data_IF_630672304093
#
_entry.id   IF_630672304093
#
_cell.length_a   1.000
_cell.length_b   1.000
_cell.length_c   1.000
_cell.angle_alpha   90.00
_cell.angle_beta   90.00
_cell.angle_gamma   90.00
#
_symmetry.space_group_name_H-M   'P 1'
#
loop_
_entity.id
_entity.type
_entity.pdbx_description
1 polymer ?
#
# COMPACT_ATOMS: atom_id res chain seq x y z
N UNK A 1 1.09 -17.57 77.72
CA UNK A 1 -0.27 -16.46 78.21
C UNK A 1 -0.56 -16.18 76.67
N UNK A 2 -1.64 -16.38 75.63
CA UNK A 2 -3.01 -16.27 76.46
C UNK A 2 -3.82 -16.84 75.21
N UNK A 3 -4.74 -18.10 74.78
CA UNK A 3 -5.68 -18.10 74.33
C UNK A 3 -6.61 -17.33 73.72
N UNK A 4 -7.31 -17.22 72.39
CA UNK A 4 -8.68 -17.27 71.98
C UNK A 4 -9.16 -17.35 71.03
N UNK A 5 -9.34 -19.00 70.48
CA UNK A 5 -11.03 -19.36 69.96
C UNK A 5 -11.42 -18.33 68.83
N UNK A 6 -11.65 -18.96 68.22
CA UNK A 6 -12.86 -20.05 67.28
C UNK A 6 -13.95 -18.91 66.51
N UNK A 7 -14.38 -19.60 65.59
CA UNK A 7 -15.69 -18.86 65.04
C UNK A 7 -15.63 -19.98 63.36
N UNK A 8 -16.33 -20.94 63.28
CA UNK A 8 -16.19 -21.43 62.28
C UNK A 8 -17.77 -21.06 61.71
N UNK A 9 -19.12 -21.32 60.45
CA UNK A 9 -19.55 -21.81 59.96
C UNK A 9 -19.43 -21.27 58.39
N UNK A 10 -20.40 -21.66 57.60
CA UNK A 10 -20.77 -21.15 56.45
C UNK A 10 -20.61 -21.72 54.98
N UNK A 11 -21.14 -23.14 54.47
CA UNK A 11 -21.45 -23.78 53.50
C UNK A 11 -22.62 -23.19 52.88
N UNK A 12 -22.64 -22.44 51.74
CA UNK A 12 -24.06 -22.26 50.65
C UNK A 12 -23.68 -22.39 49.42
N UNK A 13 -24.16 -23.42 48.89
CA UNK A 13 -23.93 -23.40 47.53
C UNK A 13 -24.64 -22.84 46.83
N UNK A 14 -24.43 -22.60 45.19
CA UNK A 14 -25.29 -22.46 44.25
C UNK A 14 -26.18 -21.38 43.81
N UNK A 15 -25.90 -20.46 42.73
CA UNK A 15 -26.81 -20.38 41.98
C UNK A 15 -25.99 -19.72 40.49
N UNK A 16 -25.52 -20.63 39.70
CA UNK A 16 -25.23 -20.69 38.24
C UNK A 16 -25.96 -19.25 37.42
N UNK A 17 -25.62 -18.23 36.96
CA UNK A 17 -26.40 -17.33 36.19
C UNK A 17 -25.99 -17.11 35.14
N UNK A 18 -26.61 -18.07 33.85
CA UNK A 18 -26.02 -17.59 33.19
C UNK A 18 -27.20 -16.23 32.35
N UNK A 19 -26.38 -15.18 32.10
CA UNK A 19 -27.40 -14.46 31.23
C UNK A 19 -26.34 -14.17 29.92
N UNK A 20 -27.25 -15.11 29.03
CA UNK A 20 -27.27 -15.37 27.62
C UNK A 20 -27.67 -14.12 26.70
N UNK A 21 -27.01 -12.87 26.33
CA UNK A 21 -27.62 -11.58 25.35
C UNK A 21 -26.83 -12.15 24.23
N UNK A 22 -27.02 -12.73 23.37
CA UNK A 22 -26.58 -12.65 21.58
C UNK A 22 -27.28 -11.58 21.65
N UNK A 23 -25.90 -10.56 20.68
CA UNK A 23 -26.22 -9.48 19.87
C UNK A 23 -25.88 -9.53 18.91
N UNK A 24 -26.02 -10.28 17.89
CA UNK A 24 -25.77 -10.73 16.15
C UNK A 24 -25.41 -8.81 15.78
N UNK A 25 -24.57 -8.45 15.71
CA UNK A 25 -24.26 -7.12 14.70
C UNK A 25 -23.79 -7.80 13.33
N UNK A 26 -24.81 -7.40 12.73
CA UNK A 26 -24.53 -7.78 11.01
C UNK A 26 -24.48 -6.21 10.70
N UNK A 27 -22.70 -5.89 10.49
CA UNK A 27 -22.79 -4.83 9.51
C UNK A 27 -22.61 -5.67 8.76
N UNK A 28 -23.38 -4.93 7.39
CA UNK A 28 -23.84 -4.94 6.32
C UNK A 28 -23.10 -4.21 5.59
N UNK A 29 -21.78 -4.95 5.07
CA UNK A 29 -20.69 -4.21 4.01
C UNK A 29 -21.15 -3.24 3.03
N UNK A 30 -21.11 -2.26 2.82
CA UNK A 30 -20.79 -1.44 1.56
C UNK A 30 -19.86 -1.82 0.62
N UNK A 31 -19.95 -2.53 -0.17
CA UNK A 31 -18.76 -2.76 -1.44
C UNK A 31 -19.00 -1.65 -1.88
N UNK A 32 -17.98 -0.83 -1.89
CA UNK A 32 -17.52 0.19 -2.97
C UNK A 32 -16.63 -0.22 -3.88
N UNK A 33 -17.72 -0.67 -5.37
CA UNK A 33 -16.81 -0.71 -6.36
C UNK A 33 -15.98 -0.07 -7.09
N UNK A 34 -14.80 -0.35 -7.88
CA UNK A 34 -14.45 0.52 -8.28
C UNK A 34 -15.12 1.07 -9.63
N UNK A 35 -14.95 2.17 -10.33
CA UNK A 35 -15.42 2.77 -11.43
C UNK A 35 -14.67 2.53 -12.36
N UNK A 36 -14.93 2.10 -13.54
CA UNK A 36 -14.80 1.52 -14.56
C UNK A 36 -15.23 2.65 -15.95
N UNK A 37 -14.42 3.68 -16.31
CA UNK A 37 -14.79 4.53 -17.09
C UNK A 37 -15.30 3.92 -18.81
N UNK A 38 -16.48 3.68 -18.94
CA UNK A 38 -16.73 3.31 -20.32
C UNK A 38 -16.80 4.17 -21.27
N UNK A 39 -16.14 4.89 -22.32
CA UNK A 39 -16.29 5.74 -23.50
C UNK A 39 -17.13 5.87 -23.92
N UNK A 40 -18.55 5.84 -24.21
CA UNK A 40 -19.33 5.85 -25.23
C UNK A 40 -18.81 6.79 -26.92
N UNK A 41 -18.85 5.85 -27.33
CA UNK A 41 -18.92 6.50 -28.96
C UNK A 41 -20.13 6.90 -29.72
N UNK A 42 -20.01 8.35 -29.81
CA UNK A 42 -20.93 8.90 -30.62
C UNK A 42 -20.74 9.71 -32.19
N UNK A 43 -21.20 8.80 -32.85
CA UNK A 43 -21.49 9.27 -34.74
C UNK A 43 -22.78 10.11 -34.40
N UNK A 44 -23.17 11.07 -34.86
CA UNK A 44 -23.10 11.19 -36.56
C UNK A 44 -22.93 12.95 -36.98
N UNK A 45 -22.50 14.00 -37.38
CA UNK A 45 -23.01 14.61 -38.52
C UNK A 45 -21.85 15.31 -39.15
N UNK A 46 -22.09 15.33 -40.72
CA UNK A 46 -21.05 16.15 -41.49
C UNK A 46 -21.78 17.11 -41.57
N UNK A 47 -20.63 17.76 -41.97
CA UNK A 47 -20.13 19.17 -43.20
C UNK A 47 -19.02 19.69 -43.79
N UNK A 48 -18.63 19.03 -44.79
CA UNK A 48 -17.65 19.97 -46.15
C UNK A 48 -16.58 20.88 -45.57
N UNK A 49 -15.62 20.43 -46.40
CA UNK A 49 -14.68 21.26 -46.89
C UNK A 49 -12.57 20.81 -47.09
N UNK A 50 -12.50 20.24 -48.27
CA UNK A 50 -11.63 20.71 -48.52
C UNK A 50 -9.92 19.24 -48.00
N UNK A 51 -9.82 18.54 -48.76
CA UNK A 51 -9.15 17.27 -48.21
C UNK A 51 -6.84 17.77 -48.33
N UNK A 52 -6.72 17.17 -47.31
CA UNK A 52 -5.26 17.69 -47.22
C UNK A 52 -4.52 16.27 -47.15
N UNK A 53 -3.70 16.04 -47.86
CA UNK A 53 -2.39 14.67 -48.25
C UNK A 53 -2.25 13.85 -47.26
N UNK A 54 -2.91 14.00 -45.84
CA UNK A 54 -2.84 13.38 -44.09
C UNK A 54 -3.53 12.53 -44.13
N UNK A 55 -4.91 12.17 -45.29
CA UNK A 55 -5.88 11.30 -45.23
C UNK A 55 -5.41 10.11 -45.74
N UNK A 56 -4.07 9.95 -46.87
CA UNK A 56 -3.66 8.71 -47.49
C UNK A 56 -2.94 8.06 -46.52
N UNK A 57 -2.79 7.86 -45.72
CA UNK A 57 -1.66 6.97 -44.96
C UNK A 57 -2.45 6.51 -43.75
N UNK A 58 -3.80 6.46 -43.49
CA UNK A 58 -5.11 5.55 -42.51
C UNK A 58 -5.39 4.36 -43.47
N UNK A 59 -5.48 3.81 -45.14
CA UNK A 59 -5.66 2.89 -45.60
C UNK A 59 -4.86 1.87 -46.26
N UNK A 60 -3.61 1.71 -45.88
CA UNK A 60 -2.85 1.12 -45.89
C UNK A 60 -2.59 -0.49 -45.10
N UNK A 61 -2.87 -1.05 -43.80
CA UNK A 61 -3.01 -2.03 -43.20
C UNK A 61 -4.48 -2.63 -42.84
N UNK A 62 -5.34 -2.10 -43.74
CA UNK A 62 -6.20 -3.49 -43.20
C UNK A 62 -6.67 -3.82 -44.80
N UNK A 63 -5.89 -5.08 -45.09
CA UNK A 63 -6.55 -6.01 -45.92
C UNK A 63 -5.15 -7.25 -46.06
N UNK A 64 -5.47 -8.35 -45.04
CA UNK A 64 -4.40 -9.50 -45.93
C UNK A 64 -5.14 -10.16 -44.68
N UNK A 65 -5.95 -10.90 -44.80
CA UNK A 65 -6.73 -11.75 -44.35
C UNK A 65 -6.33 -13.59 -43.73
N UNK A 66 -6.35 -14.30 -42.69
CA UNK A 66 -7.22 -15.04 -42.61
C UNK A 66 -6.24 -16.51 -43.02
N UNK A 67 -5.66 -17.18 -42.46
CA UNK A 67 -6.07 -18.87 -42.22
C UNK A 67 -5.74 -19.86 -41.16
N UNK A 68 -6.78 -20.22 -40.45
CA UNK A 68 -7.00 -21.48 -39.13
C UNK A 68 -6.26 -22.42 -38.89
N UNK A 69 -5.55 -22.99 -38.05
CA UNK A 69 -4.95 -23.91 -37.11
C UNK A 69 -4.46 -23.98 -35.99
N UNK A 70 -5.72 -24.83 -35.13
CA UNK A 70 -4.92 -25.12 -33.85
C UNK A 70 -4.07 -26.08 -33.97
N UNK A 71 -3.28 -25.28 -32.69
CA UNK A 71 -2.07 -26.45 -31.92
C UNK A 71 -1.95 -26.27 -30.69
N UNK A 72 -2.65 -26.36 -29.34
CA UNK A 72 -2.30 -27.55 -28.22
C UNK A 72 -0.64 -26.67 -27.76
N UNK A 73 -0.74 -26.75 -26.79
CA UNK A 73 0.17 -26.58 -25.40
C UNK A 73 1.52 -25.63 -25.17
N UNK A 74 1.33 -25.49 -23.69
CA UNK A 74 2.77 -24.46 -23.29
C UNK A 74 2.00 -22.70 -23.60
N UNK A 75 1.94 -22.71 -22.21
CA UNK A 75 2.54 -22.47 -20.92
C UNK A 75 1.38 -21.86 -20.04
N UNK A 76 0.83 -22.43 -18.94
CA UNK A 76 0.28 -21.71 -18.03
C UNK A 76 1.12 -20.73 -17.49
N UNK A 77 1.04 -19.22 -17.75
CA UNK A 77 1.54 -18.24 -16.62
C UNK A 77 0.92 -18.37 -15.59
N UNK A 78 1.35 -18.11 -14.35
CA UNK A 78 0.50 -18.20 -13.13
C UNK A 78 -0.14 -17.25 -13.16
N UNK A 79 -1.20 -17.44 -12.96
CA UNK A 79 -2.58 -16.08 -13.56
C UNK A 79 -3.07 -16.21 -11.82
N UNK A 80 -2.70 -14.93 -11.76
CA UNK A 80 -3.83 -14.47 -10.25
C UNK A 80 -4.85 -14.62 -10.69
N UNK A 81 -5.73 -15.08 -9.18
CA UNK A 81 -6.88 -15.79 -9.76
C UNK A 81 -7.58 -14.11 -10.12
N UNK A 82 -8.91 -14.28 -11.05
CA UNK A 82 -9.63 -13.57 -11.82
C UNK A 82 -9.70 -11.94 -10.64
N UNK A 83 -8.63 -11.20 -11.09
CA UNK A 83 -8.73 -10.15 -10.03
C UNK A 83 -7.50 -9.72 -9.39
N UNK A 84 -7.00 -10.10 -8.95
CA UNK A 84 -5.81 -10.15 -7.95
C UNK A 84 -4.85 -9.60 -9.01
N UNK A 85 -3.48 -8.70 -8.53
CA UNK A 85 -2.80 -8.12 -9.12
C UNK A 85 -1.60 -8.47 -8.75
N UNK A 86 -0.51 -8.72 -9.67
CA UNK A 86 0.94 -9.45 -9.34
C UNK A 86 1.35 -8.44 -8.71
N UNK A 87 1.12 -7.14 -8.63
CA UNK A 87 2.05 -6.50 -7.31
C UNK A 87 0.92 -5.07 -7.21
N UNK A 88 0.86 -4.88 -5.57
CA UNK A 88 0.70 -3.85 -5.50
C UNK A 88 0.65 -3.13 -4.22
N UNK A 89 1.07 -1.79 -4.44
CA UNK A 89 1.79 -0.55 -3.97
C UNK A 89 0.61 0.01 -2.77
N UNK A 90 1.08 -0.24 -1.60
CA UNK A 90 0.52 0.03 -0.32
C UNK A 90 1.03 0.98 0.41
N UNK A 91 0.45 2.41 0.09
CA UNK A 91 1.56 3.78 0.42
C UNK A 91 0.90 4.35 1.24
N UNK A 92 1.55 4.68 2.17
CA UNK A 92 0.88 6.17 3.22
C UNK A 92 1.04 7.46 2.96
N UNK A 93 0.50 8.65 2.70
CA UNK A 93 0.73 9.74 2.52
C UNK A 93 1.00 10.77 3.68
N UNK A 94 1.07 11.84 3.11
CA UNK A 94 1.80 12.83 4.49
C UNK A 94 1.04 13.36 5.15
N UNK A 95 1.44 14.09 6.24
CA UNK A 95 0.67 15.01 7.09
C UNK A 95 -0.30 16.06 6.11
N UNK A 96 -1.70 15.75 6.62
CA UNK A 96 -3.02 17.15 6.32
C UNK A 96 -2.87 16.54 4.92
N UNK A 97 -2.30 15.60 3.58
CA UNK A 97 -2.78 15.54 2.56
C UNK A 97 -4.30 14.83 2.87
N UNK A 98 -5.27 14.96 1.61
CA UNK A 98 -6.46 14.43 1.44
C UNK A 98 -6.39 12.98 1.28
N UNK A 99 -7.43 12.16 1.62
CA UNK A 99 -7.49 10.78 1.78
C UNK A 99 -7.27 10.42 -0.14
N UNK A 100 -6.38 8.94 0.03
CA UNK A 100 -5.45 8.96 -1.51
C UNK A 100 -4.02 8.83 -1.30
N UNK A 101 -3.61 8.77 -2.59
CA UNK A 101 -2.14 8.50 -2.63
C UNK A 101 -0.84 9.26 -2.08
N UNK A 102 -1.56 10.16 -2.04
CA UNK A 102 -1.10 12.09 -2.03
C UNK A 102 -0.34 12.08 -3.22
N UNK A 103 0.80 13.46 -3.02
CA UNK A 103 1.89 13.84 -3.99
C UNK A 103 2.96 13.17 -4.10
N UNK A 104 2.96 12.47 -3.17
CA UNK A 104 4.39 10.83 -3.73
C UNK A 104 3.55 9.52 -3.95
N UNK A 105 2.73 9.14 -3.87
CA UNK A 105 2.22 8.30 -3.66
C UNK A 105 1.72 7.92 -5.00
N UNK A 106 0.90 8.82 -5.65
CA UNK A 106 0.27 8.87 -6.62
C UNK A 106 1.78 8.89 -7.85
N UNK A 107 2.38 9.33 -8.09
CA UNK A 107 3.46 9.52 -9.25
C UNK A 107 4.06 8.40 -8.98
N UNK A 108 4.10 7.29 -7.80
CA UNK A 108 5.41 6.14 -7.89
C UNK A 108 4.35 4.88 -8.24
N UNK A 109 2.69 5.16 -8.24
CA UNK A 109 2.07 3.76 -8.33
C UNK A 109 2.12 3.70 -10.19
N UNK A 110 2.25 5.34 -10.41
CA UNK A 110 2.34 4.97 -12.33
C UNK A 110 3.52 5.25 -12.74
N UNK A 111 4.77 5.29 -11.80
CA UNK A 111 5.90 4.93 -12.14
C UNK A 111 6.51 3.39 -12.23
N UNK A 112 5.83 3.02 -10.71
CA UNK A 112 5.90 1.48 -10.96
C UNK A 112 5.19 0.57 -11.50
N UNK A 113 4.02 1.12 -11.89
CA UNK A 113 3.05 0.47 -13.50
C UNK A 113 4.43 0.38 -14.33
N UNK A 114 4.69 1.23 -14.82
CA UNK A 114 5.38 1.72 -16.23
C UNK A 114 6.72 0.92 -16.04
N UNK A 115 7.25 0.32 -14.85
CA UNK A 115 8.63 -0.12 -14.76
C UNK A 115 8.89 -1.81 -14.50
N UNK A 116 6.89 -1.98 -14.90
CA UNK A 116 6.76 -3.30 -14.70
C UNK A 116 6.07 -3.93 -16.06
N UNK A 117 6.15 -3.72 -17.51
CA UNK A 117 5.45 -4.50 -18.33
C UNK A 117 5.21 -5.79 -18.18
N UNK A 118 4.31 -5.83 -18.35
CA UNK A 118 3.47 -7.34 -18.57
C UNK A 118 3.26 -7.78 -16.71
N UNK A 119 3.17 -7.18 -15.99
CA UNK A 119 2.18 -7.04 -14.63
C UNK A 119 1.30 -6.01 -14.77
N UNK A 120 0.51 -6.76 -13.68
CA UNK A 120 -1.02 -5.87 -13.47
C UNK A 120 -0.10 -5.04 -12.00
N UNK A 121 -0.49 -3.92 -11.66
CA UNK A 121 0.35 -2.92 -10.79
C UNK A 121 -1.34 -1.92 -10.63
N UNK A 122 -1.57 -2.62 -9.04
CA UNK A 122 -3.15 -2.16 -7.72
C UNK A 122 -1.85 -1.41 -7.18
N UNK A 123 -3.11 -0.58 -6.34
CA UNK A 123 -2.70 0.87 -5.32
C UNK A 123 -3.73 0.87 -4.69
N UNK A 124 -3.26 0.49 -3.44
CA UNK A 124 -3.80 0.78 -1.98
C UNK A 124 -3.29 2.29 -1.35
N UNK A 125 -4.01 3.43 -0.97
CA UNK A 125 -3.95 4.16 -0.32
C UNK A 125 -4.19 4.43 1.18
N UNK A 126 -3.32 4.03 2.08
CA UNK A 126 -3.23 3.91 3.08
C UNK A 126 -4.82 4.59 4.48
N UNK A 127 -5.90 4.11 4.64
CA UNK A 127 -7.31 4.42 5.22
C UNK A 127 -6.43 5.10 6.64
N UNK A 128 -5.97 6.45 6.90
CA UNK A 128 -5.83 6.85 8.17
C UNK A 128 -6.09 8.32 8.14
N UNK A 129 -5.80 9.06 9.47
CA UNK A 129 -6.07 10.32 9.47
C UNK A 129 -5.53 11.67 9.26
N UNK A 130 -4.01 10.92 9.24
CA UNK A 130 -2.86 11.88 8.52
C UNK A 130 -2.41 13.49 9.37
N UNK A 131 -2.93 13.22 10.43
CA UNK A 131 -3.39 14.15 11.24
C UNK A 131 -2.21 15.04 11.54
N UNK A 132 -1.82 16.30 12.00
CA UNK A 132 -0.91 17.31 12.54
C UNK A 132 0.06 16.44 13.35
N UNK A 133 -0.43 15.53 14.02
CA UNK A 133 0.34 14.84 15.39
C UNK A 133 0.99 13.93 14.81
N UNK A 134 2.37 13.07 15.31
CA UNK A 134 2.00 11.38 15.12
C UNK A 134 1.32 10.50 14.95
N UNK A 135 0.43 10.70 15.65
CA UNK A 135 -0.50 9.65 17.07
C UNK A 135 -1.50 9.01 15.66
N UNK A 136 -1.33 9.54 14.54
CA UNK A 136 -2.43 8.78 13.69
C UNK A 136 -1.27 7.47 13.11
N UNK A 137 -0.07 8.04 12.68
CA UNK A 137 0.65 6.95 12.47
C UNK A 137 0.43 5.35 12.93
N UNK A 138 0.50 4.85 14.40
CA UNK A 138 -0.12 4.02 14.83
C UNK A 138 -1.27 3.42 14.23
N UNK A 139 -2.50 3.80 14.04
CA UNK A 139 -3.97 3.78 13.15
C UNK A 139 -3.57 3.45 11.65
N UNK A 140 -2.63 4.42 11.02
CA UNK A 140 -2.42 3.92 9.58
C UNK A 140 -1.64 3.02 9.53
N UNK A 141 -0.31 2.25 10.22
CA UNK A 141 0.03 0.79 10.51
C UNK A 141 -0.76 -0.42 10.63
N UNK A 142 -1.66 -0.09 11.38
CA UNK A 142 -2.92 -0.77 11.88
C UNK A 142 -3.36 -1.37 9.78
N UNK A 143 -4.02 -0.18 9.63
CA UNK A 143 -4.84 -0.11 8.47
C UNK A 143 -3.90 -0.54 7.38
N UNK A 144 -2.73 -0.18 7.14
CA UNK A 144 -1.51 -1.09 5.51
C UNK A 144 -1.28 -2.30 6.21
N UNK A 145 -1.27 -3.01 7.72
CA UNK A 145 -1.14 -4.20 8.04
C UNK A 145 -2.12 -5.13 7.51
N UNK A 146 -4.12 -4.49 8.00
CA UNK A 146 -4.39 -5.47 7.60
C UNK A 146 -5.15 -5.59 6.25
N UNK A 147 -4.50 -4.40 5.47
CA UNK A 147 -4.82 -4.46 3.94
C UNK A 147 -3.65 -5.72 3.55
N UNK A 148 -2.65 -5.65 3.57
CA UNK A 148 -1.71 -6.46 3.36
C UNK A 148 -2.17 -8.18 3.54
N UNK A 149 -2.79 -8.17 4.99
CA UNK A 149 -3.62 -9.62 5.08
C UNK A 149 -4.71 -9.73 4.56
N UNK A 150 -5.67 -9.26 4.12
CA UNK A 150 -6.81 -9.56 3.56
C UNK A 150 -6.13 -9.61 2.55
N UNK A 151 -5.27 -8.99 1.78
CA UNK A 151 -4.91 -9.26 -0.33
C UNK A 151 -4.45 -10.58 -0.25
N UNK A 152 -3.16 -10.70 0.63
CA UNK A 152 -3.03 -11.90 1.20
C UNK A 152 -3.22 -13.23 1.33
N UNK A 153 -4.70 -13.19 2.25
CA UNK A 153 -5.69 -14.50 1.77
C UNK A 153 -6.38 -14.51 0.80
N UNK A 154 -6.92 -13.46 0.03
CA UNK A 154 -7.44 -13.43 -1.17
C UNK A 154 -6.24 -13.72 -2.33
N UNK A 155 -5.43 -13.25 -2.18
CA UNK A 155 -4.74 -13.07 -3.36
C UNK A 155 -3.31 -13.42 -2.98
N UNK A 156 -3.19 -14.87 -3.23
CA UNK A 156 -1.63 -15.22 -1.78
C UNK A 156 -0.22 -15.42 -3.14
N UNK A 157 -0.95 -14.73 -4.10
CA UNK A 157 0.81 -14.66 -5.17
C UNK A 157 0.91 -12.97 -5.45
N UNK A 158 0.11 -12.02 -5.04
CA UNK A 158 0.33 -10.79 -4.90
C UNK A 158 1.49 -10.11 -4.27
N UNK A 159 2.41 -9.69 -4.96
CA UNK A 159 3.75 -9.29 -3.98
C UNK A 159 3.18 -7.39 -3.92
N UNK A 160 3.84 -7.56 -2.39
CA UNK A 160 3.81 -5.74 -1.99
C UNK A 160 4.82 -4.69 -2.28
N UNK A 161 4.54 -3.79 -2.99
CA UNK A 161 5.66 -2.68 -2.82
C UNK A 161 4.78 -1.70 -1.50
N UNK A 162 5.65 -1.61 -0.18
CA UNK A 162 5.07 -0.55 0.85
C UNK A 162 5.63 0.88 0.52
N UNK A 163 5.14 1.70 1.25
CA UNK A 163 6.05 2.79 1.52
C UNK A 163 5.42 3.77 2.18
N UNK A 164 6.17 5.19 2.32
CA UNK A 164 5.19 6.23 3.04
C UNK A 164 5.62 7.98 2.93
N UNK A 165 5.15 8.51 2.76
CA UNK A 165 5.75 10.03 2.37
C UNK A 165 5.73 10.40 4.23
N UNK A 166 6.69 11.07 4.30
CA UNK A 166 6.72 12.18 5.86
C UNK A 166 6.21 11.63 7.08
N UNK A 167 4.79 11.51 7.78
CA UNK A 167 4.33 10.96 8.52
C UNK A 167 3.98 9.12 8.28
N UNK A 168 3.72 8.74 6.88
CA UNK A 168 3.23 8.26 6.51
C UNK A 168 4.69 7.26 5.92
N UNK A 169 5.84 7.52 6.00
CA UNK A 169 6.98 7.01 5.86
C UNK A 169 6.78 6.55 7.65
N UNK A 170 6.92 7.09 9.06
CA UNK A 170 6.39 6.61 10.25
C UNK A 170 5.10 5.40 10.63
N UNK A 171 4.21 5.79 9.18
CA UNK A 171 3.35 4.46 8.90
C UNK A 171 4.18 2.91 8.91
N UNK A 172 5.03 2.97 7.58
CA UNK A 172 5.46 2.24 7.23
C UNK A 172 6.80 1.44 7.93
N UNK A 173 6.83 2.52 8.67
CA UNK A 173 8.35 2.24 9.97
C UNK A 173 7.13 0.92 10.90
N UNK A 174 6.42 1.52 11.50
CA UNK A 174 5.87 0.83 12.29
C UNK A 174 5.36 -0.46 11.67
N UNK A 175 4.54 -0.71 10.45
CA UNK A 175 4.08 -1.70 10.10
C UNK A 175 5.20 -2.99 9.56
N UNK A 176 6.69 -2.55 9.59
CA UNK A 176 7.54 -3.44 9.48
C UNK A 176 8.33 -3.72 10.86
N UNK A 177 7.63 -2.89 12.21
CA UNK A 177 8.09 -3.48 13.37
C UNK A 177 9.12 -2.59 13.80
N UNK A 178 9.02 -1.13 13.23
CA UNK A 178 9.93 -0.26 14.17
C UNK A 178 8.93 0.40 15.01
N UNK A 179 9.35 0.31 15.75
CA UNK A 179 9.18 0.50 17.61
C UNK A 179 9.79 1.81 18.51
N UNK A 180 8.98 3.11 18.43
CA UNK A 180 9.32 3.62 19.57
C UNK A 180 9.07 4.53 20.98
N UNK A 181 9.49 5.33 21.74
CA UNK A 181 8.41 4.94 22.64
C UNK A 181 6.85 5.64 22.58
N UNK A 182 5.89 4.90 23.13
CA UNK A 182 4.28 5.48 22.57
C UNK A 182 3.81 4.93 21.13
N UNK A 183 4.81 4.19 20.64
CA UNK A 183 4.52 4.08 19.34
C UNK A 183 3.48 2.39 19.37
N UNK A 184 2.40 2.68 19.01
CA UNK A 184 1.02 1.67 18.49
C UNK A 184 1.02 1.50 17.03
N UNK A 185 0.24 0.44 17.00
CA UNK A 185 -0.16 0.23 15.67
C UNK A 185 0.35 -1.37 15.18
N UNK A 186 -0.55 -2.32 14.32
CA UNK A 186 -0.16 -3.41 13.61
C UNK A 186 1.08 -3.76 13.26
N UNK A 187 1.80 -4.56 13.10
CA UNK A 187 2.96 -4.56 12.22
C UNK A 187 2.50 -6.16 11.42
N UNK A 188 2.84 -5.96 10.40
CA UNK A 188 3.13 -7.17 9.00
C UNK A 188 3.09 -8.36 9.87
N UNK A 189 2.72 -9.48 9.86
CA UNK A 189 3.06 -10.55 10.70
C UNK A 189 4.01 -11.82 9.75
N UNK A 190 5.05 -11.93 10.47
CA UNK A 190 6.16 -12.40 10.04
C UNK A 190 6.34 -13.53 8.85
N UNK A 191 4.81 -14.27 8.68
CA UNK A 191 4.43 -15.01 7.66
C UNK A 191 3.84 -14.17 6.29
N UNK A 192 3.92 -13.09 6.47
CA UNK A 192 3.67 -12.23 5.30
C UNK A 192 4.97 -11.23 4.81
N UNK A 193 5.69 -10.82 5.56
CA UNK A 193 7.23 -10.24 5.50
C UNK A 193 8.04 -10.73 3.71
N UNK A 194 7.79 -12.22 3.61
CA UNK A 194 8.34 -12.37 2.49
C UNK A 194 8.04 -12.26 1.43
N UNK A 195 6.53 -11.80 1.21
CA UNK A 195 5.64 -10.89 0.17
C UNK A 195 5.90 -9.61 -0.29
N UNK A 196 6.31 -8.79 1.19
CA UNK A 196 6.80 -7.35 0.74
C UNK A 196 8.33 -7.61 0.10
N UNK A 197 8.40 -7.52 -1.23
CA UNK A 197 9.13 -7.51 -1.93
C UNK A 197 9.99 -5.95 -2.00
N UNK A 198 9.51 -5.09 -1.47
CA UNK A 198 10.45 -3.81 -1.44
C UNK A 198 9.26 -2.83 -0.78
N UNK A 199 10.40 -1.83 0.01
CA UNK A 199 10.03 -0.37 0.94
C UNK A 199 10.86 0.91 0.21
N UNK A 200 9.64 1.58 0.32
CA UNK A 200 9.97 2.59 -0.50
C UNK A 200 9.54 3.78 0.62
N UNK A 201 10.17 4.76 1.31
CA UNK A 201 9.98 5.76 1.69
C UNK A 201 10.76 7.42 1.46
N UNK A 202 9.93 8.33 1.74
CA UNK A 202 10.29 9.50 1.69
C UNK A 202 10.34 10.64 2.63
N UNK A 203 11.32 11.14 3.04
CA UNK A 203 11.44 12.25 4.08
C UNK A 203 10.71 11.60 5.33
N UNK A 204 11.56 10.21 5.53
CA UNK A 204 11.45 9.59 7.05
C UNK A 204 11.30 9.91 8.16
N UNK A 205 10.96 10.06 9.42
CA UNK A 205 11.28 10.83 10.64
C UNK A 205 11.97 10.28 11.21
N UNK A 206 12.50 8.48 10.87
CA UNK A 206 13.26 7.92 11.43
C UNK A 206 14.70 8.35 11.69
N UNK A 207 15.18 9.38 10.64
CA UNK A 207 16.02 10.03 10.48
C UNK A 207 16.64 10.93 11.70
N UNK A 208 15.80 11.49 11.81
CA UNK A 208 15.78 12.54 12.84
C UNK A 208 16.45 11.66 14.21
N UNK A 209 16.48 10.58 14.71
CA UNK A 209 16.63 9.18 15.36
C UNK A 209 18.35 8.78 15.27
N UNK A 210 18.79 9.26 13.92
CA UNK A 210 20.33 8.91 13.25
C UNK A 210 19.91 7.29 12.95
N UNK A 211 18.89 6.89 12.50
CA UNK A 211 18.80 5.73 12.49
C UNK A 211 18.08 5.37 10.78
N UNK A 212 18.40 4.30 10.36
CA UNK A 212 17.45 3.55 9.04
C UNK A 212 16.71 2.69 9.10
N UNK A 213 16.16 2.35 8.60
CA UNK A 213 15.36 1.21 7.82
C UNK A 213 16.15 0.24 8.46
N UNK A 214 17.19 0.03 7.47
CA UNK A 214 18.16 -1.28 7.42
C UNK A 214 18.69 -1.36 8.60
N UNK A 215 18.58 -0.32 9.68
CA UNK A 215 19.24 -0.73 10.73
C UNK A 215 18.58 -1.06 12.11
N UNK A 216 16.98 -0.31 11.86
CA UNK A 216 15.86 -0.57 12.84
C UNK A 216 15.01 -1.62 12.61
N UNK A 217 15.10 -2.43 11.22
CA UNK A 217 14.45 -3.47 10.89
C UNK A 217 15.44 -4.30 9.80
N UNK A 218 16.30 -5.20 10.37
CA UNK A 218 17.46 -5.70 9.54
C UNK A 218 16.71 -6.58 8.33
N UNK A 219 15.83 -7.65 8.85
CA UNK A 219 14.95 -8.20 7.99
C UNK A 219 14.57 -7.87 6.03
N UNK A 220 14.38 -6.21 6.77
CA UNK A 220 13.99 -5.97 4.96
C UNK A 220 15.26 -5.00 4.67
N UNK A 221 16.14 -4.72 5.25
CA UNK A 221 17.28 -4.14 4.81
C UNK A 221 17.86 -3.96 3.71
N UNK A 222 17.73 -5.40 2.88
CA UNK A 222 18.34 -5.67 1.55
C UNK A 222 17.23 -4.96 0.97
N UNK A 223 15.72 -4.75 1.06
CA UNK A 223 14.72 -4.45 0.00
C UNK A 223 14.12 -3.28 0.63
N UNK A 224 15.09 -2.18 1.29
CA UNK A 224 14.71 -0.73 1.61
C UNK A 224 15.56 0.26 0.84
N UNK A 225 14.72 1.68 0.51
CA UNK A 225 15.37 2.49 -0.25
C UNK A 225 14.67 3.82 0.50
N UNK A 226 15.31 4.75 1.24
CA UNK A 226 15.03 5.55 1.95
C UNK A 226 15.51 7.16 1.38
N UNK A 227 14.65 8.11 0.76
CA UNK A 227 14.90 9.56 0.59
C UNK A 227 14.67 10.42 1.25
N UNK A 228 16.36 10.86 1.48
CA UNK A 228 16.34 12.17 2.33
C UNK A 228 16.45 13.13 1.72
N UNK A 229 15.88 14.10 1.22
CA UNK A 229 16.61 15.55 0.69
C UNK A 229 17.29 16.29 1.46
N UNK A 230 18.23 16.72 0.22
CA UNK A 230 19.31 17.47 1.64
C UNK A 230 19.09 19.02 1.98
N UNK A 231 18.79 19.33 3.78
CA UNK A 231 18.13 20.03 4.31
C UNK A 231 16.97 20.00 4.75
N UNK A 232 16.41 18.60 4.57
CA UNK A 232 15.11 18.12 4.54
C UNK A 232 14.75 18.26 6.18
N UNK A 233 13.83 19.32 6.78
CA UNK A 233 13.51 19.61 8.32
C UNK A 233 13.51 17.70 9.14
N UNK A 234 12.41 17.02 8.50
CA UNK A 234 11.70 15.79 8.79
C UNK A 234 12.50 14.53 8.93
N UNK A 235 13.43 14.19 8.01
CA UNK A 235 14.32 12.93 7.86
C UNK A 235 15.76 13.82 8.16
N UNK A 236 16.73 14.73 7.91
CA UNK A 236 17.97 15.29 7.82
C UNK A 236 17.62 16.01 9.25
N UNK A 237 16.95 16.85 10.05
CA UNK A 237 17.04 17.56 10.84
C UNK A 237 17.81 19.75 9.74
N UNK A 238 17.85 19.43 9.15
CA UNK A 238 17.77 20.74 8.51
C UNK A 238 16.60 21.79 8.60
N UNK A 239 16.49 22.40 7.90
CA UNK A 239 15.93 23.78 7.80
C UNK A 239 14.84 23.94 6.61
N UNK A 240 14.99 22.99 5.39
CA UNK A 240 14.43 23.43 4.05
C UNK A 240 13.20 22.47 3.58
N UNK A 241 11.93 23.26 4.28
CA UNK A 241 10.73 22.26 4.33
C UNK A 241 10.30 22.44 2.57
N UNK A 242 11.35 23.36 1.67
CA UNK A 242 10.80 22.97 -0.11
C UNK A 242 11.68 21.67 0.02
N UNK A 243 12.68 21.46 0.30
CA UNK A 243 13.31 19.80 0.40
C UNK A 243 12.43 19.35 0.74
N UNK A 244 11.38 18.85 1.67
CA UNK A 244 10.60 18.05 2.16
C UNK A 244 9.08 17.92 1.21
N UNK A 245 8.77 18.92 0.59
CA UNK A 245 8.11 19.09 -0.37
C UNK A 245 8.68 19.04 -2.16
N UNK A 246 9.53 18.44 -2.10
CA UNK A 246 9.83 18.34 -3.84
C UNK A 246 9.99 16.88 -4.06
N UNK A 247 9.92 15.84 -3.34
CA UNK A 247 10.18 14.56 -3.44
C UNK A 247 9.31 13.66 -5.00
N UNK A 248 8.23 14.66 -5.05
CA UNK A 248 7.49 14.58 -6.47
C UNK A 248 8.18 15.02 -7.74
N UNK A 249 9.13 15.83 -7.62
CA UNK A 249 9.32 16.51 -8.49
C UNK A 249 11.05 16.86 -8.53
N UNK A 250 11.65 15.70 -8.46
CA UNK A 250 13.71 15.84 -7.84
C UNK A 250 13.75 14.50 -8.67
N UNK A 251 12.85 13.92 -9.22
CA UNK A 251 13.51 12.35 -9.34
C UNK A 251 13.55 11.46 -8.56
N UNK A 252 13.01 11.54 -7.52
CA UNK A 252 13.41 10.54 -6.32
C UNK A 252 12.30 9.30 -6.42
N UNK A 253 10.83 9.95 -6.63
CA UNK A 253 9.65 8.83 -7.40
C UNK A 253 10.22 8.10 -7.85
N UNK A 254 10.53 8.16 -9.36
CA UNK A 254 11.45 7.79 -10.54
C UNK A 254 12.10 6.79 -9.76
N UNK A 255 13.35 6.44 -9.15
CA UNK A 255 14.59 5.99 -8.38
C UNK A 255 13.73 4.96 -7.74
N UNK A 256 12.68 5.41 -6.98
CA UNK A 256 11.82 4.96 -5.76
C UNK A 256 11.64 3.43 -6.91
N UNK A 257 10.46 3.71 -7.76
CA UNK A 257 10.01 2.80 -8.57
C UNK A 257 10.45 1.70 -9.50
N UNK A 258 11.89 2.25 -10.14
CA UNK A 258 13.23 1.33 -10.67
C UNK A 258 13.90 0.32 -9.45
N UNK A 259 13.59 1.24 -8.09
CA UNK A 259 14.27 0.13 -6.87
C UNK A 259 13.74 -0.59 -6.47
N UNK A 260 12.03 -0.60 -6.25
CA UNK A 260 11.01 -1.90 -6.26
C UNK A 260 10.50 -2.72 -7.43
N UNK A 261 10.47 -2.21 -8.53
CA UNK A 261 10.52 -3.17 -9.71
C UNK A 261 11.90 -4.22 -10.10
N UNK A 262 12.69 -3.39 -9.72
CA UNK A 262 14.23 -4.97 -9.45
C UNK A 262 13.98 -5.94 -8.56
N UNK A 263 13.42 -5.47 -7.28
CA UNK A 263 12.82 -6.50 -6.20
C UNK A 263 11.55 -7.66 -6.89
N UNK A 264 10.94 -7.29 -7.76
CA UNK A 264 9.48 -8.26 -8.04
C UNK A 264 10.34 -8.84 -8.81
N UNK A 265 9.84 -10.36 -8.73
CA UNK A 265 10.07 -11.24 -9.69
C UNK A 265 11.53 -11.68 -9.99
N UNK A 266 12.23 -11.51 -9.09
CA UNK A 266 14.01 -12.89 -9.02
C UNK A 266 13.61 -13.73 -9.15
#
# INVERSE_FOLDING_TARGET
MTKRRVGATGRRGRRLVLVGVSAVVVIAGAMVAPQAFAGTAGSSAAASGNGSFLQRLRERFAQNGGQNGGQTGGQAGGGNAAGCSDVELVFARGTGEPQGLGIVGRPLAQALAAELPGRTVGSFAVVYAAASNQRSAGPGATNMTEHIEQVAQNCPETQFVIGGYSQGASVTDIAIGIRGAGTAGKAIPANLRGQVAAVVVYGNPLGLRRQTIAQAAPEFADRTVEFCNNGDPVCGGGNNFAAHLAYNRNGTVGRGAEFAAGRIGG
#
